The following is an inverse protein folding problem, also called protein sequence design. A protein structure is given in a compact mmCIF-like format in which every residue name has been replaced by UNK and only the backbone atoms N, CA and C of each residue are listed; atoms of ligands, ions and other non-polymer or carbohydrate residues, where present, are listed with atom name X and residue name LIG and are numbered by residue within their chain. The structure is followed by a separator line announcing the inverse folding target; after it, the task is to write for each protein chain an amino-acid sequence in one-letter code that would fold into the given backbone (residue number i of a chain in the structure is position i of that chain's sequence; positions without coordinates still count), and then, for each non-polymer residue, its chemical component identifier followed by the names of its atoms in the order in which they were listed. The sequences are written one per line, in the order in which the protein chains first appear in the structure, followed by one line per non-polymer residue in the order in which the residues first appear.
data_IF_459778527949
#
_entry.id   IF_459778527949
#
_cell.length_a   1.000
_cell.length_b   1.000
_cell.length_c   1.000
_cell.angle_alpha   90.00
_cell.angle_beta   90.00
_cell.angle_gamma   90.00
#
_symmetry.space_group_name_H-M   'P 1'
#
loop_
_entity.id
_entity.type
_entity.pdbx_description
1 polymer ?
#
# COMPACT_ATOMS: atom_id res chain seq x y z
N UNK A 1 -16.06 -109.40 -46.88
CA UNK A 1 -15.98 -108.23 -46.69
C UNK A 1 -15.84 -107.48 -45.36
N UNK A 2 -15.14 -107.12 -44.23
CA UNK A 2 -15.75 -106.84 -43.25
C UNK A 2 -16.01 -104.88 -42.99
N UNK A 3 -17.35 -104.68 -43.01
CA UNK A 3 -17.67 -103.68 -43.08
C UNK A 3 -16.85 -102.50 -41.50
N UNK A 4 -17.02 -102.99 -40.69
CA UNK A 4 -16.20 -102.07 -39.73
C UNK A 4 -14.93 -101.53 -39.87
N UNK A 5 -13.72 -102.27 -40.48
CA UNK A 5 -12.55 -101.52 -41.51
C UNK A 5 -12.87 -100.73 -42.63
N UNK A 6 -14.08 -100.89 -43.26
CA UNK A 6 -14.25 -99.37 -44.12
C UNK A 6 -14.78 -98.51 -43.35
N UNK A 7 -15.53 -98.39 -42.98
CA UNK A 7 -16.57 -97.16 -41.78
C UNK A 7 -15.24 -96.18 -41.04
N UNK A 8 -14.46 -97.27 -40.32
CA UNK A 8 -13.13 -96.74 -39.86
C UNK A 8 -12.21 -96.00 -40.76
N UNK A 9 -12.05 -96.42 -42.10
CA UNK A 9 -11.28 -95.76 -42.88
C UNK A 9 -11.86 -94.44 -43.50
N UNK A 10 -13.33 -94.51 -43.54
CA UNK A 10 -14.15 -93.43 -44.18
C UNK A 10 -14.30 -92.31 -42.84
N UNK A 11 -14.15 -92.46 -40.94
CA UNK A 11 -14.04 -91.54 -40.38
C UNK A 11 -12.75 -90.89 -40.26
N UNK A 12 -11.77 -91.74 -40.84
CA UNK A 12 -10.54 -91.32 -40.41
C UNK A 12 -10.20 -90.10 -41.23
N UNK A 13 -10.62 -90.40 -42.54
CA UNK A 13 -10.46 -89.32 -43.75
C UNK A 13 -11.11 -88.30 -43.51
N UNK A 14 -12.50 -88.46 -42.63
CA UNK A 14 -13.44 -87.35 -42.77
C UNK A 14 -12.74 -86.27 -41.60
N UNK A 15 -12.27 -87.06 -40.70
CA UNK A 15 -11.44 -86.43 -39.61
C UNK A 15 -10.22 -85.22 -40.09
N UNK A 16 -9.76 -85.81 -40.89
CA UNK A 16 -8.07 -85.67 -41.82
C UNK A 16 -8.62 -84.22 -42.67
N UNK A 17 -9.98 -84.31 -43.07
CA UNK A 17 -10.69 -83.70 -43.88
C UNK A 17 -10.83 -82.25 -43.42
N UNK A 18 -11.75 -82.24 -42.07
CA UNK A 18 -11.88 -81.72 -40.94
C UNK A 18 -10.52 -80.87 -40.61
N UNK A 19 -9.58 -81.58 -40.65
CA UNK A 19 -8.24 -80.64 -39.60
C UNK A 19 -7.72 -79.89 -40.70
N UNK A 20 -7.33 -80.40 -42.04
CA UNK A 20 -6.66 -79.56 -43.46
C UNK A 20 -7.64 -78.77 -43.54
N UNK A 21 -9.10 -78.42 -43.34
CA UNK A 21 -9.87 -77.34 -43.75
C UNK A 21 -9.45 -76.22 -42.44
N UNK A 22 -9.30 -76.53 -41.36
CA UNK A 22 -9.21 -75.97 -40.33
C UNK A 22 -7.90 -75.37 -40.52
N UNK A 23 -6.54 -75.74 -40.83
CA UNK A 23 -5.40 -75.46 -41.15
C UNK A 23 -5.35 -74.56 -42.22
N UNK A 24 -5.96 -74.82 -43.14
CA UNK A 24 -5.98 -74.18 -44.32
C UNK A 24 -6.65 -72.63 -43.86
N UNK A 25 -7.58 -72.54 -42.79
CA UNK A 25 -8.17 -71.59 -42.39
C UNK A 25 -7.32 -70.80 -41.55
N UNK A 26 -6.33 -71.16 -40.93
CA UNK A 26 -5.89 -70.36 -39.74
C UNK A 26 -4.51 -69.91 -40.99
N UNK A 27 -4.21 -70.53 -41.60
CA UNK A 27 -3.42 -69.93 -42.94
C UNK A 27 -3.46 -68.73 -43.18
N UNK A 28 -5.00 -68.85 -43.72
CA UNK A 28 -5.39 -67.40 -44.14
C UNK A 28 -5.42 -66.29 -43.29
N UNK A 29 -6.00 -66.74 -42.51
CA UNK A 29 -6.22 -66.18 -41.25
C UNK A 29 -4.70 -64.97 -40.85
N UNK A 30 -3.47 -66.06 -40.72
CA UNK A 30 -1.87 -65.67 -40.42
C UNK A 30 -1.64 -64.74 -41.80
N UNK A 31 -2.24 -65.01 -42.97
CA UNK A 31 -1.30 -64.14 -44.18
C UNK A 31 -2.31 -62.79 -43.93
N UNK A 32 -3.82 -62.64 -43.32
CA UNK A 32 -4.44 -61.52 -43.37
C UNK A 32 -3.93 -60.54 -42.23
N UNK A 33 -3.42 -60.98 -40.79
CA UNK A 33 -2.71 -60.60 -40.01
C UNK A 33 -1.45 -60.16 -40.23
N UNK A 34 -0.31 -60.65 -41.33
CA UNK A 34 0.76 -60.32 -41.72
C UNK A 34 0.42 -58.91 -42.84
N UNK A 35 -0.73 -59.12 -43.62
CA UNK A 35 -1.06 -57.63 -44.60
C UNK A 35 -1.46 -56.43 -43.36
N UNK A 36 -2.27 -56.74 -42.47
CA UNK A 36 -2.61 -55.95 -41.33
C UNK A 36 -1.28 -55.16 -40.80
N UNK A 37 -0.33 -56.44 -40.38
CA UNK A 37 0.78 -55.98 -39.59
C UNK A 37 1.29 -55.10 -40.46
N UNK A 38 1.59 -55.17 -41.50
CA UNK A 38 2.20 -54.37 -43.01
C UNK A 38 2.02 -53.39 -42.83
N UNK A 39 0.63 -53.06 -42.91
CA UNK A 39 -0.13 -51.90 -43.34
C UNK A 39 -0.14 -50.40 -41.72
N UNK A 40 -0.27 -51.53 -40.78
CA UNK A 40 -0.04 -50.74 -39.51
C UNK A 40 1.46 -50.31 -39.20
N UNK A 41 2.27 -50.75 -39.49
CA UNK A 41 3.60 -50.44 -39.27
C UNK A 41 4.14 -49.40 -40.59
N UNK A 42 3.63 -49.31 -41.81
CA UNK A 42 3.48 -48.00 -42.59
C UNK A 42 2.91 -46.60 -42.09
N UNK A 43 1.18 -47.03 -41.56
CA UNK A 43 0.85 -46.22 -40.66
C UNK A 43 1.73 -45.11 -39.76
N UNK A 44 2.65 -46.16 -39.63
CA UNK A 44 3.32 -45.85 -38.29
C UNK A 44 4.41 -44.80 -38.45
N UNK A 45 4.96 -45.45 -39.26
CA UNK A 45 6.26 -44.52 -40.08
C UNK A 45 5.94 -43.13 -41.16
N UNK A 46 4.75 -43.35 -41.30
CA UNK A 46 4.39 -41.80 -41.83
C UNK A 46 3.69 -41.20 -40.45
N UNK A 47 3.32 -41.37 -39.23
CA UNK A 47 3.20 -40.79 -38.44
C UNK A 47 4.20 -40.52 -38.07
N UNK A 48 5.25 -41.07 -37.62
CA UNK A 48 6.29 -40.70 -37.16
C UNK A 48 7.16 -39.72 -37.91
N UNK A 49 6.96 -39.78 -39.00
CA UNK A 49 7.28 -38.60 -39.96
C UNK A 49 6.63 -37.12 -39.98
N UNK A 50 5.16 -37.28 -39.68
CA UNK A 50 4.14 -36.16 -39.08
C UNK A 50 5.00 -35.59 -37.67
N UNK A 51 4.91 -36.28 -36.70
CA UNK A 51 5.55 -35.75 -35.28
C UNK A 51 6.28 -34.92 -35.47
N UNK A 52 7.73 -35.91 -36.89
CA UNK A 52 9.26 -35.45 -36.47
C UNK A 52 8.95 -33.29 -37.37
N UNK A 53 7.91 -33.44 -38.08
CA UNK A 53 8.05 -32.37 -38.69
C UNK A 53 7.50 -30.94 -37.84
N UNK A 54 6.05 -31.68 -37.37
CA UNK A 54 5.20 -31.06 -35.70
C UNK A 54 6.38 -30.55 -34.97
N UNK A 55 6.89 -31.44 -34.39
CA UNK A 55 8.15 -30.77 -33.61
C UNK A 55 8.84 -30.15 -33.94
N UNK A 56 9.84 -29.85 -35.18
CA UNK A 56 11.07 -29.15 -35.87
C UNK A 56 10.37 -27.65 -36.10
N UNK A 57 8.62 -27.63 -36.34
CA UNK A 57 7.72 -26.61 -36.55
C UNK A 57 7.62 -25.88 -34.91
N UNK A 58 7.23 -26.83 -34.43
CA UNK A 58 7.29 -26.01 -32.68
C UNK A 58 8.97 -25.16 -32.43
N UNK A 59 9.64 -26.30 -32.45
CA UNK A 59 10.94 -25.64 -31.67
C UNK A 59 10.65 -23.89 -32.80
N UNK A 60 10.96 -23.66 -33.91
CA UNK A 60 10.72 -22.67 -34.87
C UNK A 60 9.66 -21.80 -34.56
N UNK A 61 8.52 -22.35 -33.38
CA UNK A 61 7.72 -21.47 -33.05
C UNK A 61 8.44 -21.21 -31.84
N UNK A 62 9.09 -21.91 -30.56
CA UNK A 62 9.19 -21.35 -29.14
C UNK A 62 10.95 -20.37 -29.67
N UNK A 63 11.34 -20.44 -30.76
CA UNK A 63 12.51 -19.70 -30.84
C UNK A 63 11.99 -18.22 -31.55
N UNK A 64 10.85 -18.22 -32.16
CA UNK A 64 10.39 -16.51 -32.41
C UNK A 64 9.92 -16.51 -31.22
N UNK A 65 8.94 -17.00 -30.43
CA UNK A 65 8.03 -16.84 -29.06
C UNK A 65 9.44 -15.35 -28.49
N UNK A 66 10.53 -16.63 -28.31
CA UNK A 66 11.81 -16.13 -27.38
C UNK A 66 12.01 -15.00 -27.76
N UNK A 67 12.30 -14.54 -29.06
CA UNK A 67 12.58 -13.42 -30.05
C UNK A 67 11.83 -12.27 -29.73
N UNK A 68 10.42 -12.53 -29.83
CA UNK A 68 9.54 -11.48 -29.56
C UNK A 68 9.51 -11.04 -27.97
N UNK A 69 9.45 -12.07 -26.94
CA UNK A 69 9.78 -11.63 -25.35
C UNK A 69 10.70 -11.02 -25.25
N UNK A 70 12.46 -10.98 -25.99
CA UNK A 70 13.35 -10.70 -25.96
C UNK A 70 13.58 -8.84 -26.85
N UNK A 71 12.22 -8.69 -27.27
CA UNK A 71 12.12 -7.21 -28.38
C UNK A 71 11.60 -6.86 -27.42
N UNK A 72 10.08 -7.27 -26.62
CA UNK A 72 9.49 -6.34 -25.98
C UNK A 72 10.26 -5.82 -24.24
N UNK A 73 10.89 -6.96 -24.29
CA UNK A 73 11.58 -6.34 -22.84
C UNK A 73 12.91 -5.22 -22.83
N UNK A 74 13.69 -5.42 -24.59
CA UNK A 74 14.18 -4.37 -24.85
C UNK A 74 13.57 -2.89 -24.80
N UNK A 75 11.90 -2.79 -25.21
CA UNK A 75 11.10 -1.63 -25.48
C UNK A 75 10.86 -1.06 -24.24
N UNK A 76 10.08 -2.39 -23.23
CA UNK A 76 9.94 -1.29 -22.46
C UNK A 76 11.02 -1.23 -21.62
N UNK A 77 12.68 -1.75 -21.43
CA UNK A 77 14.00 -0.96 -21.30
C UNK A 77 13.50 0.84 -21.84
N UNK A 78 13.58 0.97 -22.82
CA UNK A 78 13.58 2.06 -23.86
C UNK A 78 12.66 2.79 -23.02
N UNK A 79 11.50 2.39 -23.29
CA UNK A 79 10.42 3.45 -22.72
C UNK A 79 10.26 4.00 -21.10
N UNK A 80 11.33 2.83 -20.21
CA UNK A 80 11.41 3.32 -18.62
C UNK A 80 12.10 4.63 -18.68
N UNK A 81 13.51 4.56 -19.70
CA UNK A 81 14.25 5.98 -19.62
C UNK A 81 13.68 7.10 -20.50
N UNK A 82 12.92 7.06 -20.97
CA UNK A 82 12.45 8.33 -21.77
C UNK A 82 11.80 8.84 -20.23
N UNK A 83 12.68 10.03 -20.08
CA UNK A 83 12.24 11.27 -19.38
C UNK A 83 11.58 12.38 -19.74
N UNK A 84 10.27 12.32 -19.31
CA UNK A 84 9.42 13.63 -20.03
C UNK A 84 9.60 14.77 -19.68
N UNK A 85 10.35 15.92 -20.29
CA UNK A 85 10.39 17.04 -19.73
C UNK A 85 9.21 17.61 -20.13
N UNK A 86 8.39 17.97 -18.96
CA UNK A 86 7.04 19.18 -19.00
C UNK A 86 7.77 20.48 -18.75
N UNK A 87 7.39 21.57 -20.12
CA UNK A 87 7.86 23.07 -19.14
C UNK A 87 6.98 23.52 -18.67
N UNK A 88 6.53 24.02 -17.71
CA UNK A 88 5.69 25.22 -17.43
C UNK A 88 5.70 26.16 -17.84
N UNK A 89 4.58 27.13 -18.92
CA UNK A 89 4.70 27.96 -19.26
C UNK A 89 4.91 29.24 -18.63
N UNK A 90 5.73 29.78 -19.27
CA UNK A 90 7.12 31.26 -17.96
C UNK A 90 5.89 32.18 -17.89
N UNK A 91 5.01 32.12 -18.48
CA UNK A 91 3.65 33.02 -18.02
C UNK A 91 3.30 33.00 -16.69
N UNK A 92 2.78 31.19 -16.56
CA UNK A 92 2.08 30.55 -15.32
C UNK A 92 3.15 30.63 -14.20
N UNK A 93 4.58 30.76 -14.24
CA UNK A 93 5.67 30.62 -13.44
C UNK A 93 5.44 32.10 -13.04
N UNK A 94 5.42 32.81 -13.54
CA UNK A 94 5.63 34.61 -13.51
C UNK A 94 4.54 35.06 -12.50
N UNK A 95 3.45 34.41 -12.92
CA UNK A 95 2.30 34.77 -12.24
C UNK A 95 2.33 34.52 -11.07
N UNK A 96 2.73 32.77 -10.66
CA UNK A 96 2.98 32.00 -9.11
C UNK A 96 3.71 33.06 -8.61
N UNK A 97 5.00 33.51 -8.78
CA UNK A 97 6.00 34.03 -8.56
C UNK A 97 5.04 35.40 -7.72
N UNK A 98 4.41 36.44 -9.04
CA UNK A 98 4.21 38.04 -8.31
C UNK A 98 2.94 37.47 -7.37
N UNK A 99 1.95 36.22 -7.17
CA UNK A 99 1.43 36.19 -6.17
C UNK A 99 2.09 35.68 -4.61
N UNK A 100 2.94 34.74 -4.80
CA UNK A 100 3.76 34.94 -4.00
C UNK A 100 4.40 35.96 -3.07
N UNK A 101 4.71 36.84 -4.09
CA UNK A 101 5.27 38.52 -3.47
C UNK A 101 4.51 39.07 -2.78
N UNK A 102 3.16 38.98 -3.37
CA UNK A 102 1.83 39.78 -2.70
C UNK A 102 1.39 38.97 -1.17
N UNK A 103 1.35 37.76 -1.26
CA UNK A 103 1.22 37.60 -0.23
C UNK A 103 1.92 37.59 1.02
N UNK A 104 3.18 37.46 1.00
CA UNK A 104 4.16 37.71 1.72
C UNK A 104 4.46 39.50 1.79
N UNK A 105 4.13 40.57 1.06
CA UNK A 105 3.76 41.38 1.40
C UNK A 105 2.55 41.88 2.34
N UNK A 106 1.21 40.93 1.99
CA UNK A 106 -0.34 41.62 2.72
C UNK A 106 0.44 40.93 4.05
N UNK A 107 0.80 39.68 4.52
CA UNK A 107 1.19 39.41 5.56
C UNK A 107 1.96 40.19 6.59
N UNK A 108 3.92 40.67 5.93
CA UNK A 108 3.98 41.75 6.48
C UNK A 108 3.01 42.57 7.11
N UNK A 109 2.54 43.36 6.25
CA UNK A 109 1.59 44.41 6.67
C UNK A 109 0.84 44.23 8.23
N UNK A 110 -0.06 42.81 7.79
CA UNK A 110 -0.80 42.13 8.55
C UNK A 110 -0.25 42.55 10.14
N UNK A 111 1.23 42.19 10.05
CA UNK A 111 2.14 41.65 11.45
C UNK A 111 2.33 42.92 12.10
N UNK A 112 2.53 43.37 11.01
CA UNK A 112 2.88 44.92 12.08
C UNK A 112 2.31 45.64 12.19
N UNK A 113 0.80 45.64 11.65
CA UNK A 113 -0.23 46.79 12.24
C UNK A 113 -0.67 45.49 13.19
N UNK A 114 -0.52 44.30 13.80
CA UNK A 114 -1.02 43.72 15.30
C UNK A 114 0.56 43.95 15.87
N UNK A 115 1.46 43.97 15.44
CA UNK A 115 2.69 44.22 16.34
C UNK A 115 2.52 45.85 17.09
N UNK A 116 2.38 46.91 16.36
CA UNK A 116 1.68 48.00 16.95
C UNK A 116 0.33 48.65 17.52
N UNK A 117 -0.76 47.43 17.73
CA UNK A 117 -2.00 47.87 18.10
C UNK A 117 -1.52 47.12 19.26
N UNK A 118 -0.71 45.88 20.19
CA UNK A 118 -0.14 44.99 20.86
C UNK A 118 0.97 46.44 21.52
N UNK A 119 1.71 47.08 21.08
CA UNK A 119 2.28 47.40 21.66
C UNK A 119 1.48 49.53 22.08
N UNK A 120 0.10 49.72 21.46
CA UNK A 120 -0.40 50.87 22.14
C UNK A 120 -1.43 50.10 22.91
N UNK A 121 -1.86 48.73 22.92
CA UNK A 121 -2.76 48.24 24.17
C UNK A 121 -1.76 48.14 25.38
N UNK A 122 -0.75 47.69 25.04
CA UNK A 122 0.12 47.52 26.82
C UNK A 122 0.89 48.94 26.76
N UNK A 123 0.84 49.61 26.21
CA UNK A 123 1.28 51.20 26.52
C UNK A 123 0.54 51.86 26.97
N UNK A 124 -0.76 52.01 26.87
CA UNK A 124 -2.23 52.34 27.04
C UNK A 124 -2.41 51.38 28.72
N UNK A 125 -2.28 50.42 28.76
CA UNK A 125 -2.93 49.95 29.96
C UNK A 125 -1.91 49.84 31.10
N UNK A 126 -0.23 49.93 30.97
CA UNK A 126 0.82 50.19 32.00
C UNK A 126 0.32 51.89 32.14
N UNK A 127 0.53 53.08 31.30
CA UNK A 127 -0.08 54.57 31.16
C UNK A 127 -1.25 54.49 32.49
N UNK A 128 -2.55 53.71 32.12
CA UNK A 128 -3.58 54.09 33.15
C UNK A 128 -3.28 52.69 34.98
N UNK A 129 -2.34 52.18 34.70
CA UNK A 129 -1.94 51.97 35.53
C UNK A 129 -1.12 52.83 36.72
N UNK A 130 -0.12 53.10 35.91
CA UNK A 130 0.57 54.55 36.04
C UNK A 130 -0.01 55.64 37.20
N UNK A 131 -0.86 55.67 36.20
CA UNK A 131 -1.92 57.18 36.12
C UNK A 131 -2.61 57.04 37.69
N UNK A 132 -3.50 55.74 37.49
CA UNK A 132 -3.82 55.04 39.02
C UNK A 132 -3.06 55.24 40.45
N UNK A 133 -2.13 54.62 39.99
CA UNK A 133 -1.21 54.48 41.19
C UNK A 133 -0.63 56.19 42.07
N UNK A 134 -0.39 56.78 40.98
CA UNK A 134 0.32 57.90 41.18
C UNK A 134 -0.85 58.77 41.52
N UNK A 135 -2.44 58.63 41.45
CA UNK A 135 -3.16 59.55 42.09
C UNK A 135 -3.74 58.49 43.42
N UNK A 136 -3.00 57.21 43.95
CA UNK A 136 -3.48 56.67 45.01
C UNK A 136 -5.08 56.42 44.65
N UNK A 137 -5.67 56.14 43.54
CA UNK A 137 -6.65 54.75 43.53
C UNK A 137 -6.59 53.76 42.88
N UNK A 138 -5.72 53.09 43.07
CA UNK A 138 -5.22 51.43 43.29
C UNK A 138 -6.16 50.76 44.06
N UNK A 139 -6.69 50.12 43.53
CA UNK A 139 -7.07 48.82 44.59
C UNK A 139 -6.90 48.64 45.83
N UNK A 140 -5.67 48.74 46.34
CA UNK A 140 -5.78 48.87 48.00
C UNK A 140 -5.54 50.15 48.32
N UNK A 141 -4.75 51.11 47.59
CA UNK A 141 -4.77 52.14 48.08
C UNK A 141 -5.52 53.13 48.13
N UNK A 142 -6.98 52.69 47.56
CA UNK A 142 -7.99 53.48 47.54
C UNK A 142 -8.53 54.00 48.95
N UNK A 143 -9.48 54.99 48.87
CA UNK A 143 -9.53 55.62 49.81
C UNK A 143 -10.68 55.18 50.67
N UNK A 144 -11.59 53.80 50.25
CA UNK A 144 -12.46 53.20 50.25
C UNK A 144 -12.27 52.12 51.05
N UNK A 145 -11.25 50.96 50.53
CA UNK A 145 -10.32 49.91 50.78
C UNK A 145 -9.68 50.08 51.86
N UNK A 146 -8.53 51.24 52.45
CA UNK A 146 -7.80 51.42 52.98
C UNK A 146 -8.57 52.01 54.42
N UNK A 147 -9.93 52.66 53.92
CA UNK A 147 -10.71 52.68 55.52
C UNK A 147 -11.20 51.26 56.09
N UNK A 148 -11.61 50.48 54.92
CA UNK A 148 -12.13 49.26 55.42
C UNK A 148 -10.98 48.48 56.15
N UNK A 149 -9.53 48.36 55.51
CA UNK A 149 -8.47 47.39 55.55
C UNK A 149 -7.97 48.42 57.61
N UNK A 150 -8.11 49.77 58.22
CA UNK A 150 -7.60 50.67 59.01
C UNK A 150 -8.53 49.88 59.91
N UNK A 151 -9.74 49.99 59.84
CA UNK A 151 -11.07 49.63 60.49
C UNK A 151 -10.80 48.17 61.15
N UNK A 152 -10.51 47.35 60.24
CA UNK A 152 -10.05 45.87 60.90
C UNK A 152 -8.93 45.60 61.69
N UNK A 153 -7.83 46.42 61.01
CA UNK A 153 -6.59 46.26 61.96
C UNK A 153 -6.53 46.91 63.37
N UNK A 154 -7.26 48.01 63.36
CA UNK A 154 -7.02 49.17 64.34
C UNK A 154 -7.61 48.61 65.44
N UNK A 155 -8.99 47.76 65.52
CA UNK A 155 -8.79 47.15 67.22
C UNK A 155 -8.05 46.02 67.18
N UNK A 156 -7.63 45.29 66.54
CA UNK A 156 -6.40 44.29 66.49
C UNK A 156 -5.02 44.54 67.37
N UNK A 157 -4.35 45.88 66.66
CA UNK A 157 -3.76 46.71 67.31
C UNK A 157 -3.71 47.54 68.73
N UNK A 158 -5.24 48.01 69.05
CA UNK A 158 -5.43 48.37 70.23
C UNK A 158 -4.96 47.32 71.21
N UNK A 159 -6.25 46.14 71.26
CA UNK A 159 -5.67 44.83 71.97
C UNK A 159 -4.67 44.40 72.19
N UNK A 160 -3.82 44.27 70.86
CA UNK A 160 -2.24 43.63 71.44
C UNK A 160 -1.16 44.69 72.33
N UNK A 161 -1.57 46.15 71.96
CA UNK A 161 -1.04 47.14 72.82
C UNK A 161 -1.25 47.34 74.30
N UNK A 162 -2.70 47.05 74.84
CA UNK A 162 -3.24 47.01 76.10
C UNK A 162 -2.89 45.71 76.71
N UNK A 163 -2.88 44.57 75.85
CA UNK A 163 -2.52 43.52 76.57
C UNK A 163 -1.16 43.53 77.01
N UNK A 164 0.01 44.08 76.07
CA UNK A 164 1.37 44.35 76.12
C UNK A 164 1.01 44.90 77.47
N UNK A 165 0.93 46.37 77.70
CA UNK A 165 0.61 47.34 79.11
C UNK A 165 0.47 46.28 79.89
N UNK A 166 -0.72 45.63 79.94
CA UNK A 166 -1.37 45.13 80.99
C UNK A 166 -0.55 44.02 81.39
N UNK A 167 0.17 43.26 81.04
CA UNK A 167 1.59 42.08 81.03
C UNK A 167 2.59 42.97 82.13
N UNK A 168 3.35 44.07 81.24
CA UNK A 168 4.26 44.91 82.13
C UNK A 168 3.98 45.58 83.56
N UNK A 169 2.39 45.91 83.22
CA UNK A 169 2.28 46.54 84.96
C UNK A 169 1.80 45.52 85.54
N UNK A 170 1.44 44.36 85.29
CA UNK A 170 1.29 43.14 86.23
C UNK A 170 2.39 42.67 87.05
N UNK A 171 3.34 43.05 85.94
CA UNK A 171 5.02 42.17 86.32
C UNK A 171 5.76 43.54 87.06
N UNK A 172 4.96 44.99 87.35
CA UNK A 172 5.59 45.63 87.91
C UNK A 172 5.29 45.82 89.52
N UNK A 173 3.83 45.53 89.43
CA UNK A 173 3.09 45.06 90.57
C UNK A 173 3.25 43.73 91.50
N UNK A 174 4.83 43.00 91.50
CA UNK A 174 4.86 41.63 91.97
C UNK A 174 6.10 41.80 92.98
#
# INVERSE_FOLDING_TARGET
MDFGSFENTIDKNIETDKASDKFDQQLQAYKDAGNSLTLAKSSLETATGSLQEAKENLNKVTDKADAVTKAIDSFIAKVRDIKFKAKVDDADMEQAINNRKKLIENESKLLEDHRKENKEILTRHFYEMSNMMSRNEGVWLSNGWVKALLWIFLPCFLYTSISIVYLVASYIDK
#
